data_IF_079486980935
#
_entry.id   IF_079486980935
#
_cell.length_a   1.000
_cell.length_b   1.000
_cell.length_c   1.000
_cell.angle_alpha   90.00
_cell.angle_beta   90.00
_cell.angle_gamma   90.00
#
_symmetry.space_group_name_H-M   'P 1'
#
loop_
_entity.id
_entity.type
_entity.pdbx_description
1 polymer ?
#
# COMPACT_ATOMS: atom_id res chain seq x y z
N UNK A 1 -24.36 4.24 -6.01
CA UNK A 1 -24.25 3.77 -5.24
C UNK A 1 -22.41 3.82 -4.48
N UNK A 2 -21.85 4.27 -4.17
CA UNK A 2 -20.64 4.63 -3.06
C UNK A 2 -19.70 3.28 -3.12
N UNK A 3 -19.49 2.20 -3.54
CA UNK A 3 -18.81 1.00 -3.71
C UNK A 3 -17.72 1.20 -2.66
N UNK A 4 -18.03 1.22 -1.66
CA UNK A 4 -16.27 1.12 -0.42
C UNK A 4 -15.39 -0.14 -1.24
N UNK A 5 -14.50 0.67 -1.60
CA UNK A 5 -13.45 -0.29 -1.84
C UNK A 5 -12.92 -1.02 -0.57
N UNK A 6 -12.34 -2.70 -0.52
CA UNK A 6 -11.69 -3.20 0.31
C UNK A 6 -10.40 -2.40 0.55
N UNK A 7 -10.05 -2.52 2.27
CA UNK A 7 -8.69 -2.04 3.07
C UNK A 7 -7.92 -2.77 2.17
N UNK A 8 -7.82 -3.89 1.82
CA UNK A 8 -6.85 -4.48 1.17
C UNK A 8 -6.91 -4.90 -0.44
N UNK A 9 -6.23 -5.26 -0.98
CA UNK A 9 -6.12 -6.07 -2.32
C UNK A 9 -6.90 -7.03 -2.33
N UNK A 10 -7.96 -7.62 -3.48
CA UNK A 10 -8.80 -8.69 -3.55
C UNK A 10 -7.58 -9.35 -4.27
N UNK A 11 -7.94 -10.87 -4.40
CA UNK A 11 -6.94 -11.97 -4.93
C UNK A 11 -6.85 -11.51 -6.41
N UNK A 12 -7.75 -10.74 -7.18
CA UNK A 12 -8.14 -10.48 -8.57
C UNK A 12 -6.70 -9.81 -8.83
N UNK A 13 -7.21 -8.31 -7.94
CA UNK A 13 -6.42 -7.12 -7.87
C UNK A 13 -4.62 -7.45 -7.96
N UNK A 14 -4.43 -8.93 -6.95
CA UNK A 14 -2.99 -9.30 -6.49
C UNK A 14 -2.80 -9.45 -7.69
N UNK A 15 -3.61 -10.60 -8.68
CA UNK A 15 -2.63 -11.15 -9.97
C UNK A 15 -2.48 -10.24 -11.14
N UNK A 16 -3.49 -9.21 -11.14
CA UNK A 16 -3.49 -8.13 -12.05
C UNK A 16 -2.07 -7.17 -11.41
N UNK A 17 -2.00 -6.91 -10.48
CA UNK A 17 -0.70 -6.22 -10.23
C UNK A 17 0.70 -6.61 -10.52
N UNK A 18 0.44 -8.28 -9.91
CA UNK A 18 1.90 -8.94 -10.04
C UNK A 18 2.41 -9.73 -11.28
N UNK A 19 0.89 -9.85 -12.08
CA UNK A 19 0.72 -11.20 -13.57
C UNK A 19 0.83 -12.44 -12.80
N UNK A 20 1.08 -12.60 -11.49
CA UNK A 20 1.17 -14.23 -11.08
C UNK A 20 0.31 -14.67 -10.34
N UNK A 21 -0.20 -15.80 -10.43
CA UNK A 21 -1.24 -16.53 -9.93
C UNK A 21 -0.98 -17.46 -7.92
N UNK A 22 0.33 -18.17 -8.21
CA UNK A 22 0.85 -18.68 -6.96
C UNK A 22 1.32 -17.51 -5.75
N UNK A 23 0.87 -17.48 -4.25
CA UNK A 23 1.25 -16.72 -3.46
C UNK A 23 2.35 -16.37 -3.07
N UNK A 24 3.23 -17.46 -3.54
CA UNK A 24 4.69 -17.26 -3.36
C UNK A 24 5.54 -16.42 -4.56
N UNK A 25 4.71 -16.71 -5.33
CA UNK A 25 5.43 -15.99 -6.03
C UNK A 25 4.92 -14.45 -6.52
N UNK A 26 3.70 -13.97 -5.85
CA UNK A 26 2.98 -12.72 -5.75
C UNK A 26 3.97 -12.27 -5.33
N UNK A 27 3.90 -12.76 -3.51
CA UNK A 27 5.16 -12.06 -2.76
C UNK A 27 6.30 -12.04 -2.70
N UNK A 28 7.32 -12.46 -3.60
CA UNK A 28 8.79 -12.12 -4.45
C UNK A 28 8.52 -10.91 -5.55
N UNK A 29 7.44 -11.07 -6.60
CA UNK A 29 7.19 -9.96 -7.22
C UNK A 29 7.18 -8.40 -6.22
N UNK A 30 6.06 -8.08 -5.40
CA UNK A 30 5.67 -7.73 -4.27
C UNK A 30 7.13 -7.08 -3.53
N UNK A 31 8.21 -7.85 -3.39
CA UNK A 31 9.27 -7.41 -2.94
C UNK A 31 10.07 -6.68 -4.08
N UNK A 32 9.81 -7.50 -4.89
CA UNK A 32 10.75 -6.89 -5.56
C UNK A 32 10.37 -5.68 -6.71
N UNK A 33 8.73 -5.02 -6.58
CA UNK A 33 8.44 -3.34 -6.80
C UNK A 33 8.48 -2.81 -5.23
N UNK A 34 8.90 -3.40 -4.06
CA UNK A 34 9.26 -2.38 -3.04
C UNK A 34 7.84 -2.18 -2.32
N UNK A 35 6.75 -3.23 -2.22
CA UNK A 35 5.97 -2.69 -1.95
C UNK A 35 5.46 -3.93 -0.81
N UNK A 36 5.09 -3.35 0.31
CA UNK A 36 5.05 -3.46 1.71
C UNK A 36 3.93 -4.31 1.70
N UNK A 37 3.88 -6.08 2.26
CA UNK A 37 3.03 -6.71 2.16
C UNK A 37 3.59 -7.80 3.67
N UNK A 38 2.09 -8.93 3.97
CA UNK A 38 2.22 -9.77 4.87
C UNK A 38 1.46 -11.67 4.08
N UNK A 39 2.03 -12.10 4.57
CA UNK A 39 1.53 -13.76 4.72
C UNK A 39 0.57 -13.87 5.91
N UNK A 40 -0.42 -14.00 5.51
CA UNK A 40 -1.28 -14.71 6.30
C UNK A 40 -0.61 -15.66 7.14
N UNK A 41 -2.25 -16.43 7.80
CA UNK A 41 -1.59 -17.71 8.00
C UNK A 41 -1.99 -18.98 7.17
N UNK A 42 -2.89 -18.93 6.60
CA UNK A 42 -3.51 -19.62 5.63
C UNK A 42 -2.47 -19.49 3.98
N UNK A 43 -1.70 -18.62 3.94
CA UNK A 43 -0.30 -18.86 3.35
C UNK A 43 -0.58 -17.35 1.93
N UNK A 44 -1.96 -16.97 1.92
CA UNK A 44 -2.25 -15.82 1.60
C UNK A 44 -1.70 -14.55 1.56
N UNK A 45 -1.91 -13.75 0.28
CA UNK A 45 -0.86 -12.28 0.65
C UNK A 45 -1.87 -10.94 0.90
N UNK A 46 -1.68 -10.40 1.82
CA UNK A 46 -2.45 -9.18 2.36
C UNK A 46 -1.25 -7.97 1.94
N UNK A 47 -2.25 -6.99 0.83
CA UNK A 47 -1.80 -5.77 0.50
C UNK A 47 -2.55 -4.96 0.99
N UNK A 48 -1.97 -3.51 1.18
CA UNK A 48 -2.87 -2.37 2.26
C UNK A 48 -2.93 -2.13 0.81
N UNK A 49 -4.66 -1.50 0.12
CA UNK A 49 -4.72 -0.86 -0.99
C UNK A 49 -4.22 0.72 -0.76
N UNK A 50 -3.85 1.48 0.26
CA UNK A 50 -3.48 2.58 0.25
C UNK A 50 -1.85 2.86 -0.16
N UNK A 51 -1.32 1.66 0.55
CA UNK A 51 0.32 1.94 0.76
C UNK A 51 0.53 1.62 -1.18
N UNK A 52 -0.32 0.93 -1.94
CA UNK A 52 0.18 0.56 -2.94
C UNK A 52 -0.52 2.11 -4.06
N UNK A 53 -1.37 2.53 -3.56
CA UNK A 53 -1.60 3.76 -4.52
C UNK A 53 -0.61 4.81 -4.09
N UNK A 54 0.04 4.83 -2.53
CA UNK A 54 0.98 6.16 -2.19
C UNK A 54 2.21 5.94 -3.14
N UNK A 55 2.80 4.24 -3.24
CA UNK A 55 3.44 3.64 -3.92
C UNK A 55 3.80 4.07 -5.62
N UNK A 56 2.69 4.32 -5.81
CA UNK A 56 2.30 4.67 -7.48
C UNK A 56 2.05 5.92 -7.91
N UNK A 57 1.59 6.50 -7.01
CA UNK A 57 1.38 8.29 -6.69
C UNK A 57 2.76 8.71 -6.54
N UNK A 58 2.20 10.48 -8.08
CA UNK A 58 3.47 11.11 -8.22
C UNK A 58 3.67 11.67 -7.02
N UNK A 59 5.18 12.34 -6.11
CA UNK A 59 5.46 12.78 -5.51
C UNK A 59 4.71 13.86 -4.95
N UNK A 60 3.32 13.78 -4.34
CA UNK A 60 2.54 14.92 -3.46
C UNK A 60 3.59 16.15 -3.04
N UNK A 61 3.96 17.24 -3.46
CA UNK A 61 4.57 17.99 -2.14
C UNK A 61 4.72 17.73 -0.79
N UNK A 62 6.00 17.22 -0.44
CA UNK A 62 5.60 17.06 1.20
C UNK A 62 4.79 18.40 1.63
N UNK A 63 3.82 18.23 2.54
CA UNK A 63 3.22 19.26 3.53
C UNK A 63 3.96 20.48 4.06
N UNK A 64 3.94 21.22 3.43
CA UNK A 64 5.07 22.71 4.14
C UNK A 64 4.95 22.30 5.53
N UNK A 65 5.54 22.27 6.06
CA UNK A 65 5.55 22.79 7.80
C UNK A 65 5.18 24.15 8.36
N UNK A 66 3.97 24.36 7.94
CA UNK A 66 3.59 25.67 8.75
C UNK A 66 4.61 26.16 10.07
N UNK A 67 5.68 27.38 10.27
CA UNK A 67 6.57 27.08 10.89
C UNK A 67 5.13 27.05 12.03
N UNK A 68 5.11 26.59 13.21
CA UNK A 68 4.68 26.85 14.57
C UNK A 68 5.33 28.01 15.55
N UNK A 69 4.31 29.04 16.18
CA UNK A 69 5.29 29.71 17.31
C UNK A 69 5.49 28.70 18.17
N UNK A 70 6.74 29.35 19.70
CA UNK A 70 7.21 28.45 20.50
C UNK A 70 6.70 28.58 21.36
N UNK A 71 5.57 28.43 21.63
CA UNK A 71 4.39 28.62 22.90
C UNK A 71 5.07 27.90 24.09
N UNK A 72 6.11 27.55 24.18
CA UNK A 72 7.08 27.36 25.40
C UNK A 72 7.71 28.50 26.00
N UNK A 73 8.19 29.41 24.88
CA UNK A 73 8.58 30.68 25.26
C UNK A 73 7.58 31.90 26.12
N UNK A 74 6.52 31.82 26.57
CA UNK A 74 5.57 32.69 27.03
C UNK A 74 5.85 32.20 28.42
#
# INVERSE_FOLDING_TARGET
MHGQQPLFLTPDELRELTGRIRHGAQARALRGMGIEHRVRPDGTVAVLRTHVEQQFAAPTARPKREPQPNWSAI
#
